data_IF_322748353598
#
_entry.id   IF_322748353598
#
_cell.length_a   1.000
_cell.length_b   1.000
_cell.length_c   1.000
_cell.angle_alpha   90.00
_cell.angle_beta   90.00
_cell.angle_gamma   90.00
#
_symmetry.space_group_name_H-M   'P 1'
#
loop_
_entity.id
_entity.type
_entity.pdbx_description
1 polymer ?
#
# COMPACT_ATOMS: atom_id res chain seq x y z
N UNK A 1 -6.79 -1.81 11.75
CA UNK A 1 -5.77 -2.56 12.75
C UNK A 1 -4.74 -3.02 11.94
N UNK A 2 -3.55 -3.29 11.57
CA UNK A 2 -2.66 -4.44 10.83
C UNK A 2 -1.85 -5.12 11.63
N UNK A 3 -1.89 -6.38 11.56
CA UNK A 3 -1.45 -7.63 12.35
C UNK A 3 0.07 -8.18 11.02
N UNK A 4 1.14 -8.13 11.60
CA UNK A 4 1.96 -8.60 11.23
C UNK A 4 2.84 -9.93 11.87
N UNK A 5 3.05 -10.85 11.35
CA UNK A 5 3.27 -11.98 12.52
C UNK A 5 2.69 -11.84 13.97
N UNK A 6 1.63 -11.46 13.86
CA UNK A 6 0.50 -11.47 15.65
C UNK A 6 1.80 -10.54 16.13
N UNK A 7 1.89 -9.46 15.67
CA UNK A 7 2.36 -8.29 16.61
C UNK A 7 1.48 -6.85 15.40
N UNK A 8 0.90 -6.15 16.16
CA UNK A 8 -0.08 -4.85 15.57
C UNK A 8 1.09 -3.82 15.48
N UNK A 9 0.81 -3.57 13.85
CA UNK A 9 1.59 -2.32 13.23
C UNK A 9 0.99 -1.02 13.56
N UNK A 10 1.22 -0.09 13.61
CA UNK A 10 0.61 1.16 14.06
C UNK A 10 1.09 2.33 12.71
N UNK A 11 2.60 1.89 12.71
CA UNK A 11 3.58 2.94 12.14
C UNK A 11 4.12 2.40 11.00
N UNK A 12 4.56 3.53 10.10
CA UNK A 12 5.55 3.34 8.96
C UNK A 12 6.93 2.53 9.66
N UNK A 13 7.43 3.59 10.59
CA UNK A 13 8.91 3.04 11.26
C UNK A 13 8.53 1.52 11.81
N UNK A 14 7.82 0.95 11.93
CA UNK A 14 7.61 -0.49 12.34
C UNK A 14 8.03 -1.66 11.27
N UNK A 15 8.07 -0.87 10.01
CA UNK A 15 8.75 -2.08 8.81
C UNK A 15 9.90 -1.87 8.68
N UNK A 16 10.90 -2.90 8.12
CA UNK A 16 11.93 -2.77 7.49
C UNK A 16 12.51 -1.65 6.58
N UNK A 17 13.79 -1.22 6.89
CA UNK A 17 13.82 0.70 6.16
C UNK A 17 13.75 0.13 4.68
N UNK A 18 14.34 -0.92 3.91
CA UNK A 18 13.68 -1.36 2.48
C UNK A 18 12.32 -2.31 2.51
N UNK A 19 11.68 -1.56 2.87
CA UNK A 19 10.00 -2.23 2.50
C UNK A 19 9.32 -1.59 1.45
N UNK A 20 9.06 -1.69 0.11
CA UNK A 20 8.49 -0.80 -1.06
C UNK A 20 6.88 -1.41 -0.50
N UNK A 21 6.77 -2.25 0.09
CA UNK A 21 4.96 -2.61 -0.15
C UNK A 21 4.65 -4.12 0.76
N UNK A 22 3.24 -4.31 0.67
CA UNK A 22 3.05 -5.38 1.71
C UNK A 22 2.07 -6.75 0.74
N UNK A 23 1.91 -7.81 0.35
CA UNK A 23 0.77 -8.12 0.64
C UNK A 23 0.12 -8.95 1.61
N UNK A 24 -1.35 -8.52 1.56
CA UNK A 24 -2.32 -8.58 3.04
C UNK A 24 -3.63 -9.64 2.79
N UNK A 25 -3.62 -9.97 3.58
CA UNK A 25 -5.07 -10.64 3.64
C UNK A 25 -6.51 -10.14 4.58
N UNK A 26 -7.21 -9.52 4.04
CA UNK A 26 -8.66 -9.21 4.70
C UNK A 26 -9.53 -9.87 4.69
N UNK A 27 -9.87 -10.90 6.18
CA UNK A 27 -11.04 -11.78 6.75
C UNK A 27 -12.31 -10.73 7.06
N UNK A 28 -13.21 -11.18 5.92
CA UNK A 28 -14.39 -11.03 6.98
C UNK A 28 -14.80 -11.98 7.53
N UNK A 29 -14.74 -11.59 9.14
CA UNK A 29 -14.85 -12.68 10.39
C UNK A 29 -16.57 -13.53 10.04
N UNK A 30 -17.78 -12.85 10.05
CA UNK A 30 -19.09 -13.18 9.84
C UNK A 30 -18.92 -13.78 8.81
N UNK A 31 -18.59 -13.77 7.60
CA UNK A 31 -18.74 -14.89 6.36
C UNK A 31 -17.52 -16.02 6.32
N UNK A 32 -16.30 -15.39 7.03
CA UNK A 32 -15.25 -16.21 6.32
C UNK A 32 -14.97 -16.09 5.33
N UNK A 33 -15.46 -14.81 4.47
CA UNK A 33 -14.55 -14.53 3.09
C UNK A 33 -12.83 -13.97 3.46
N UNK A 34 -12.52 -14.47 2.39
CA UNK A 34 -10.87 -13.68 2.48
C UNK A 34 -10.52 -12.80 1.05
N UNK A 35 -10.16 -11.99 1.54
CA UNK A 35 -9.23 -11.28 0.31
C UNK A 35 -7.75 -10.82 0.61
N UNK A 36 -7.20 -11.32 -1.20
CA UNK A 36 -5.77 -11.14 -0.64
C UNK A 36 -5.28 -10.07 -1.75
N UNK A 37 -4.63 -9.04 -1.76
CA UNK A 37 -4.22 -7.70 -2.57
C UNK A 37 -2.58 -7.14 -2.08
N UNK A 38 -2.35 -6.53 -2.60
CA UNK A 38 -0.71 -5.65 -2.53
C UNK A 38 -1.38 -4.24 -2.15
N UNK A 39 -0.63 -3.84 -1.60
CA UNK A 39 -0.39 -2.19 -1.05
C UNK A 39 0.90 -1.92 -0.83
N UNK A 40 1.04 -0.72 -1.62
CA UNK A 40 2.60 0.07 -1.52
C UNK A 40 2.54 0.89 -0.04
N UNK A 41 3.71 1.19 0.18
CA UNK A 41 3.43 2.31 1.33
C UNK A 41 3.78 3.16 1.35
N UNK A 42 4.44 3.49 0.09
CA UNK A 42 4.52 4.73 -0.75
C UNK A 42 4.20 5.08 -2.03
N UNK A 43 3.85 6.09 -2.17
CA UNK A 43 3.63 6.76 -3.70
C UNK A 43 4.39 7.76 -4.16
N UNK A 44 5.25 7.90 -5.38
CA UNK A 44 5.10 8.89 -6.42
C UNK A 44 4.86 9.90 -6.69
N UNK A 45 4.82 10.94 -6.29
CA UNK A 45 3.52 11.98 -7.07
C UNK A 45 4.44 12.91 -7.87
N UNK A 46 3.85 13.63 -9.17
CA UNK A 46 4.55 14.64 -9.63
C UNK A 46 4.24 15.75 -9.16
N UNK A 47 5.15 16.88 -8.70
CA UNK A 47 4.54 18.31 -8.57
C UNK A 47 5.21 19.11 -9.71
N UNK A 48 4.28 19.96 -10.15
CA UNK A 48 4.54 20.79 -11.14
C UNK A 48 5.21 21.67 -10.41
N UNK A 49 7.04 21.88 -10.76
CA UNK A 49 7.86 23.23 -10.22
C UNK A 49 7.18 24.71 -10.74
N UNK A 50 7.34 25.35 -9.81
CA UNK A 50 7.57 27.14 -10.15
C UNK A 50 8.71 27.62 -11.00
N UNK A 51 7.99 28.54 -11.84
CA UNK A 51 9.48 29.02 -12.56
C UNK A 51 10.52 29.21 -11.41
N UNK A 52 10.31 29.82 -10.42
CA UNK A 52 11.33 30.31 -9.62
C UNK A 52 12.00 29.40 -9.04
N UNK A 53 11.54 28.14 -8.75
CA UNK A 53 12.14 26.74 -8.64
C UNK A 53 12.89 26.29 -9.58
N UNK A 54 13.01 26.58 -10.82
CA UNK A 54 13.28 25.70 -12.13
C UNK A 54 14.35 26.62 -12.03
N UNK A 55 14.44 28.18 -12.08
CA UNK A 55 15.54 29.18 -12.11
C UNK A 55 17.02 28.99 -11.16
N UNK A 56 16.35 28.29 -10.00
CA UNK A 56 17.37 28.13 -8.58
C UNK A 56 17.84 26.31 -9.15
N UNK A 57 17.76 26.01 -10.31
CA UNK A 57 18.17 24.40 -10.43
C UNK A 57 19.19 24.89 -11.53
N UNK A 58 20.61 24.46 -10.92
CA UNK A 58 22.18 24.63 -11.37
C UNK A 58 22.42 23.33 -12.63
N UNK A 59 23.16 23.54 -13.45
CA UNK A 59 23.72 22.22 -14.19
C UNK A 59 23.36 22.31 -15.63
N UNK A 60 24.53 21.96 -16.41
CA UNK A 60 24.16 22.10 -17.79
C UNK A 60 22.80 21.41 -18.49
N UNK A 61 21.83 21.85 -19.21
CA UNK A 61 21.32 20.75 -20.09
C UNK A 61 19.48 21.46 -19.84
N UNK A 62 18.65 20.73 -20.13
CA UNK A 62 17.31 20.85 -19.99
C UNK A 62 16.83 20.41 -18.72
N UNK A 63 16.32 21.84 -17.73
CA UNK A 63 15.93 21.40 -16.68
C UNK A 63 14.47 20.94 -16.65
N UNK A 64 14.37 20.20 -15.24
CA UNK A 64 12.83 19.59 -15.20
C UNK A 64 11.83 20.53 -14.88
N UNK A 65 10.43 20.35 -15.19
CA UNK A 65 9.73 21.26 -15.31
C UNK A 65 8.37 20.35 -13.77
N UNK A 66 8.97 18.81 -13.15
CA UNK A 66 8.40 18.63 -12.40
C UNK A 66 9.24 17.90 -11.52
N UNK A 67 8.86 18.18 -9.75
CA UNK A 67 9.40 17.14 -9.06
C UNK A 67 8.71 15.91 -8.76
N UNK A 68 9.48 14.74 -8.13
CA UNK A 68 8.95 13.76 -7.83
C UNK A 68 8.89 13.79 -6.27
N UNK A 69 7.59 13.60 -5.69
CA UNK A 69 7.72 13.65 -4.18
C UNK A 69 7.13 12.12 -3.61
N UNK A 70 7.79 12.16 -2.41
CA UNK A 70 7.59 10.59 -2.29
C UNK A 70 6.72 10.74 -1.20
N UNK A 71 5.34 10.11 -1.01
CA UNK A 71 4.52 10.34 -0.03
C UNK A 71 4.16 9.11 0.42
N UNK A 72 4.05 8.80 2.05
CA UNK A 72 3.32 7.77 2.66
C UNK A 72 1.97 7.50 2.42
N UNK A 73 1.65 6.21 1.88
CA UNK A 73 0.39 5.89 1.07
C UNK A 73 -0.65 5.39 2.57
N UNK A 74 -1.84 5.68 1.85
CA UNK A 74 -3.21 5.55 2.89
C UNK A 74 -3.21 3.93 3.34
N UNK A 75 -2.07 3.68 3.36
CA UNK A 75 -2.09 2.28 4.07
C UNK A 75 -2.86 1.89 5.52
N UNK A 76 -3.06 2.34 6.62
CA UNK A 76 -3.09 2.60 7.35
C UNK A 76 -4.68 2.39 8.06
N UNK A 77 -4.90 3.09 7.39
CA UNK A 77 -6.91 2.84 6.69
C UNK A 77 -7.47 2.05 5.57
N UNK A 78 -6.59 1.16 5.07
CA UNK A 78 -6.73 0.57 3.72
C UNK A 78 -7.41 -0.65 4.00
N UNK A 79 -8.28 -1.18 3.54
CA UNK A 79 -8.95 -2.17 3.55
C UNK A 79 -9.53 -3.03 2.34
N UNK A 80 -8.54 -2.49 1.26
CA UNK A 80 -8.60 -3.37 -0.06
C UNK A 80 -9.24 -2.26 -1.10
N UNK A 81 -9.32 -2.72 -2.35
CA UNK A 81 -10.18 -2.07 -3.51
C UNK A 81 -11.45 -2.63 -3.44
N UNK A 82 -11.70 -3.86 -3.12
CA UNK A 82 -13.26 -4.57 -3.15
C UNK A 82 -14.31 -3.43 -2.91
N UNK A 83 -15.07 -2.86 -3.91
CA UNK A 83 -15.88 -2.23 -3.77
C UNK A 83 -17.68 -2.33 -2.40
N UNK A 84 -17.41 -3.97 -2.04
CA UNK A 84 -18.63 -4.77 -1.65
C UNK A 84 -17.47 -4.10 0.10
N UNK A 85 -16.64 -4.26 0.44
CA UNK A 85 -15.96 -4.20 1.27
C UNK A 85 -16.12 -2.82 1.97
N UNK A 86 -15.93 -1.95 0.81
CA UNK A 86 -15.62 -0.45 1.22
C UNK A 86 -16.86 -0.20 1.35
N UNK A 87 -18.07 -0.34 1.14
CA UNK A 87 -19.69 -0.09 1.51
C UNK A 87 -20.03 -0.49 3.17
N UNK A 88 -19.08 -2.01 3.50
CA UNK A 88 -19.40 -2.11 4.81
C UNK A 88 -18.58 -1.41 5.43
N UNK A 89 -17.45 -0.84 4.93
CA UNK A 89 -16.83 -0.14 6.13
C UNK A 89 -17.24 1.17 6.39
N UNK A 90 -17.74 1.88 5.32
CA UNK A 90 -18.57 2.84 4.99
C UNK A 90 -19.61 3.15 5.96
N UNK A 91 -20.18 1.78 6.04
CA UNK A 91 -21.69 1.58 6.79
C UNK A 91 -21.38 1.30 8.21
N UNK A 92 -20.10 1.53 8.76
CA UNK A 92 -19.76 1.75 10.10
C UNK A 92 -19.34 -0.18 10.57
N UNK A 93 -18.89 -0.77 9.53
CA UNK A 93 -18.93 -2.41 9.68
C UNK A 93 -17.69 -2.99 10.16
N UNK A 94 -16.30 -1.72 9.91
CA UNK A 94 -15.39 -1.79 9.99
C UNK A 94 -14.37 -2.93 11.13
N UNK A 95 -15.07 -3.00 12.13
CA UNK A 95 -15.05 -3.96 13.47
C UNK A 95 -15.02 -5.78 12.68
N UNK A 96 -15.96 -6.12 11.88
CA UNK A 96 -15.96 -7.26 11.72
C UNK A 96 -15.01 -7.43 10.53
N UNK A 97 -13.55 -6.95 10.21
CA UNK A 97 -13.25 -7.25 9.48
C UNK A 97 -11.34 -7.64 10.07
N UNK A 98 -10.47 -8.27 9.71
CA UNK A 98 -9.48 -8.51 10.20
C UNK A 98 -8.00 -8.56 9.27
N UNK A 99 -7.36 -7.23 9.47
CA UNK A 99 -6.42 -7.30 8.45
C UNK A 99 -5.09 -7.71 9.22
N UNK A 100 -4.13 -8.52 8.23
CA UNK A 100 -3.38 -9.31 8.37
C UNK A 100 -2.15 -8.87 7.00
N UNK A 101 -0.97 -8.88 7.61
CA UNK A 101 0.23 -8.58 6.46
C UNK A 101 0.71 -10.50 6.40
N UNK A 102 0.87 -10.57 4.94
CA UNK A 102 1.33 -12.01 5.18
C UNK A 102 2.83 -11.74 4.58
N UNK A 103 3.56 -10.94 3.61
CA UNK A 103 4.93 -10.33 3.33
C UNK A 103 5.07 -9.03 3.38
N UNK A 104 6.47 -9.36 3.50
CA UNK A 104 6.56 -7.82 2.65
C UNK A 104 7.29 -7.71 1.49
N UNK A 105 7.68 -6.94 0.76
CA UNK A 105 8.38 -6.72 -0.35
C UNK A 105 9.30 -5.45 -0.33
N UNK A 106 10.44 -5.84 -0.74
CA UNK A 106 11.73 -4.56 -1.44
C UNK A 106 11.29 -4.33 -2.49
N UNK A 107 10.77 -4.22 -3.40
CA UNK A 107 10.59 -3.20 -4.44
C UNK A 107 9.33 -3.98 -5.15
N UNK A 108 9.02 -3.16 -6.47
CA UNK A 108 7.42 -3.41 -7.09
C UNK A 108 7.16 -4.90 -7.75
N UNK A 109 8.40 -5.31 -8.24
CA UNK A 109 8.71 -6.43 -9.30
C UNK A 109 7.95 -7.74 -8.41
N UNK A 110 8.85 -7.79 -6.54
CA UNK A 110 8.79 -8.77 -5.88
C UNK A 110 7.05 -8.57 -5.54
N UNK A 111 6.79 -7.50 -5.49
CA UNK A 111 5.32 -7.50 -4.69
C UNK A 111 4.17 -7.97 -5.63
N UNK A 112 4.06 -7.64 -6.95
CA UNK A 112 3.29 -8.03 -7.88
C UNK A 112 3.56 -9.87 -7.67
N UNK A 113 5.11 -10.39 -8.07
CA UNK A 113 5.20 -11.43 -8.34
C UNK A 113 4.61 -12.50 -6.38
N UNK A 114 4.57 -11.71 -5.84
CA UNK A 114 4.01 -12.41 -4.20
C UNK A 114 2.41 -12.19 -4.34
N UNK A 115 1.84 -11.47 -4.88
CA UNK A 115 0.22 -10.60 -5.26
C UNK A 115 -0.41 -12.10 -5.69
N UNK A 116 0.47 -12.47 -7.37
CA UNK A 116 -0.05 -13.53 -7.79
C UNK A 116 0.40 -14.94 -7.62
N UNK A 117 1.23 -15.12 -7.14
CA UNK A 117 1.31 -16.21 -6.38
C UNK A 117 0.56 -16.60 -5.15
N UNK A 118 0.29 -15.90 -3.85
CA UNK A 118 -0.86 -15.77 -2.59
C UNK A 118 -2.24 -15.83 -3.97
N UNK A 119 -2.71 -15.34 -4.66
CA UNK A 119 -4.30 -15.49 -5.54
C UNK A 119 -3.70 -17.12 -6.28
N UNK A 120 -2.93 -17.29 -6.56
CA UNK A 120 -2.77 -18.35 -7.32
C UNK A 120 -3.03 -19.55 -5.91
N UNK A 121 -2.57 -19.83 -5.19
CA UNK A 121 -2.48 -20.67 -3.85
C UNK A 121 -3.54 -21.04 -3.53
N UNK A 122 -4.81 -19.14 -3.30
CA UNK A 122 -5.50 -19.52 -2.15
C UNK A 122 -6.67 -19.66 -3.51
N UNK A 123 -6.83 -19.85 -4.48
CA UNK A 123 -7.94 -19.75 -5.23
C UNK A 123 -8.69 -18.57 -5.45
N UNK A 124 -8.25 -17.19 -4.94
CA UNK A 124 -8.96 -16.27 -4.88
C UNK A 124 -8.56 -15.11 -6.24
N UNK A 125 -9.12 -15.97 -7.04
CA UNK A 125 -8.93 -15.43 -8.82
C UNK A 125 -10.48 -14.78 -9.09
#
# INVERSE_FOLDING_TARGET
MWLYKKKEIKEISQFPKDTFGFIYKVTHTPSSKIYIGRKNLYHNRKQKLSKRAISLIEGPGRKPSHKVIVKESDWKNYYGSNKEIMQMISDGREQEFQKEILLLAPNKKLLTYYETKYLFMNEVL
#
